data_IF_180067784218
#
_entry.id   IF_180067784218
#
_cell.length_a   1.000
_cell.length_b   1.000
_cell.length_c   1.000
_cell.angle_alpha   90.00
_cell.angle_beta   90.00
_cell.angle_gamma   90.00
#
_symmetry.space_group_name_H-M   'P 1'
#
loop_
_entity.id
_entity.type
_entity.pdbx_description
1 polymer ?
#
# COMPACT_ATOMS: atom_id res chain seq x y z
N UNK A 1 -0.71 -8.54 -14.49
CA UNK A 1 -1.54 -9.57 -15.39
C UNK A 1 -2.15 -7.79 -16.26
N UNK A 2 -3.07 -8.56 -17.12
CA UNK A 2 -4.02 -7.92 -17.42
C UNK A 2 -5.47 -7.13 -16.61
N UNK A 3 -5.42 -5.63 -16.42
CA UNK A 3 -6.55 -4.99 -15.79
C UNK A 3 -8.02 -5.02 -15.89
N UNK A 4 -8.52 -5.62 -17.75
CA UNK A 4 -9.24 -6.04 -17.86
C UNK A 4 -9.67 -7.38 -17.59
N UNK A 5 -8.87 -7.97 -17.33
CA UNK A 5 -9.24 -9.77 -16.59
C UNK A 5 -9.12 -9.51 -15.38
N UNK A 6 -8.53 -8.68 -14.77
CA UNK A 6 -8.77 -8.52 -13.14
C UNK A 6 -9.96 -8.15 -12.65
N UNK A 7 -10.68 -7.17 -13.15
CA UNK A 7 -11.61 -6.85 -12.73
C UNK A 7 -12.98 -7.84 -13.12
N UNK A 8 -12.79 -8.47 -14.21
CA UNK A 8 -13.37 -9.38 -14.78
C UNK A 8 -13.37 -10.55 -13.50
N UNK A 9 -12.57 -11.20 -12.86
CA UNK A 9 -11.69 -11.84 -12.20
C UNK A 9 -12.46 -11.43 -10.46
N UNK A 10 -12.86 -10.50 -10.32
CA UNK A 10 -13.33 -9.58 -9.07
C UNK A 10 -14.63 -9.95 -9.09
N UNK A 11 -15.35 -9.46 -10.37
CA UNK A 11 -16.92 -9.20 -10.63
C UNK A 11 -17.33 -10.98 -10.43
N UNK A 12 -16.65 -11.83 -10.92
CA UNK A 12 -16.98 -13.28 -10.72
C UNK A 12 -17.09 -13.64 -9.63
N UNK A 13 -15.99 -13.16 -9.07
CA UNK A 13 -15.84 -13.62 -7.40
C UNK A 13 -16.86 -13.19 -6.57
N UNK A 14 -17.29 -11.91 -6.34
CA UNK A 14 -18.18 -11.14 -6.02
C UNK A 14 -19.67 -11.52 -6.32
N UNK A 15 -19.59 -12.05 -7.50
CA UNK A 15 -21.00 -12.67 -7.91
C UNK A 15 -21.50 -14.10 -7.28
N UNK A 16 -20.46 -14.80 -7.04
CA UNK A 16 -20.54 -15.71 -6.16
C UNK A 16 -20.70 -15.75 -4.36
N UNK A 17 -19.71 -14.70 -4.12
CA UNK A 17 -19.45 -14.64 -2.48
C UNK A 17 -18.63 -13.16 -2.25
N UNK A 18 -19.04 -12.80 -1.27
CA UNK A 18 -18.74 -11.58 -0.84
C UNK A 18 -17.40 -11.43 -0.03
N UNK A 19 -16.54 -11.67 -1.07
CA UNK A 19 -15.01 -12.16 -0.22
C UNK A 19 -13.92 -10.64 0.20
N UNK A 20 -13.25 -10.42 0.61
CA UNK A 20 -12.32 -9.11 0.91
C UNK A 20 -11.28 -9.59 -0.25
N UNK A 21 -11.04 -8.61 -1.63
CA UNK A 21 -9.75 -9.02 -2.21
C UNK A 21 -9.33 -7.93 -2.15
N UNK A 22 -7.71 -8.25 -2.19
CA UNK A 22 -6.17 -7.23 -1.84
C UNK A 22 -5.82 -8.14 -3.13
N UNK A 23 -4.94 -6.44 -3.87
CA UNK A 23 -3.72 -7.11 -5.35
C UNK A 23 -2.46 -6.32 -4.39
N UNK A 24 -1.17 -6.91 -5.15
CA UNK A 24 0.26 -6.16 -4.49
C UNK A 24 0.59 -5.46 -5.81
N UNK A 25 0.26 -4.37 -5.66
CA UNK A 25 1.08 -3.42 -7.04
C UNK A 25 2.45 -2.70 -6.21
N UNK A 26 3.67 -3.24 -6.82
CA UNK A 26 4.73 -2.40 -6.41
C UNK A 26 5.01 -0.87 -6.98
N UNK A 27 4.49 -0.39 -6.52
CA UNK A 27 5.11 1.71 -6.41
C UNK A 27 5.27 2.26 -4.89
N UNK A 28 6.24 3.38 -5.31
CA UNK A 28 6.02 4.76 -4.19
C UNK A 28 5.13 5.49 -4.72
N UNK A 29 5.08 6.92 -4.06
CA UNK A 29 4.26 8.02 -4.39
C UNK A 29 4.86 8.35 -5.30
N UNK A 30 6.32 8.21 -5.43
CA UNK A 30 7.56 8.93 -6.89
C UNK A 30 7.67 8.10 -8.17
N UNK A 31 6.96 7.25 -8.05
CA UNK A 31 7.07 6.10 -9.24
C UNK A 31 6.39 6.60 -10.60
N UNK A 32 6.72 6.34 -11.55
CA UNK A 32 5.76 6.77 -12.77
C UNK A 32 4.31 6.12 -13.13
N UNK A 33 4.64 4.47 -12.75
CA UNK A 33 3.33 4.36 -12.37
C UNK A 33 2.27 4.53 -11.15
N UNK A 34 2.71 5.03 -10.52
CA UNK A 34 1.69 5.46 -9.29
C UNK A 34 0.02 6.08 -9.19
N UNK A 35 0.23 6.56 -10.36
CA UNK A 35 -1.15 7.08 -10.96
C UNK A 35 -1.83 5.72 -11.89
N UNK A 36 -1.07 4.65 -11.94
CA UNK A 36 -2.23 3.60 -12.64
C UNK A 36 -2.42 3.12 -11.43
N UNK A 37 -1.59 2.77 -9.94
CA UNK A 37 -2.02 2.18 -9.25
C UNK A 37 -3.39 2.85 -8.89
N UNK A 38 -3.64 4.09 -8.48
CA UNK A 38 -4.84 4.38 -7.35
C UNK A 38 -6.01 4.23 -9.00
N UNK A 39 -5.40 4.93 -9.86
CA UNK A 39 -6.61 4.31 -11.43
C UNK A 39 -7.12 3.12 -10.98
N UNK A 40 -6.52 1.95 -11.00
CA UNK A 40 -6.58 0.47 -10.78
C UNK A 40 -7.63 0.16 -9.49
N UNK A 41 -7.04 0.71 -8.24
CA UNK A 41 -7.32 0.54 -6.90
C UNK A 41 -9.03 1.07 -6.72
N UNK A 42 -8.87 2.15 -7.18
CA UNK A 42 -9.99 2.99 -7.61
C UNK A 42 -11.64 2.65 -8.80
N UNK A 43 -10.88 1.91 -8.93
CA UNK A 43 -11.89 0.57 -10.34
C UNK A 43 -12.10 -0.29 -10.41
N UNK A 44 -10.95 -1.27 -10.52
CA UNK A 44 -11.10 -2.78 -10.30
C UNK A 44 -11.91 -3.65 -9.53
N UNK A 45 -12.32 -3.13 -8.20
CA UNK A 45 -12.86 -3.59 -7.28
C UNK A 45 -12.13 -4.31 -5.93
N UNK A 46 -11.19 -4.27 -6.61
CA UNK A 46 -9.74 -5.03 -5.24
C UNK A 46 -9.26 -4.01 -4.76
N UNK A 47 -8.71 -4.06 -3.46
CA UNK A 47 -8.03 -2.59 -2.71
C UNK A 47 -6.34 -3.40 -2.40
N UNK A 48 -5.76 -2.24 -2.57
CA UNK A 48 -4.05 -2.24 -2.59
C UNK A 48 -3.33 -2.81 -1.49
N UNK A 49 -2.10 -3.37 -1.51
CA UNK A 49 -1.32 -3.08 -0.30
C UNK A 49 -0.74 -1.88 -0.75
N UNK A 50 -0.66 -1.31 0.41
CA UNK A 50 -0.23 0.32 0.66
C UNK A 50 1.46 -0.06 0.63
N UNK A 51 1.71 -0.35 -0.25
CA UNK A 51 3.57 0.11 -0.43
C UNK A 51 4.15 1.05 -0.94
N UNK A 52 3.32 2.34 -0.89
CA UNK A 52 3.50 3.65 -0.52
C UNK A 52 3.63 4.09 0.76
N UNK A 53 2.75 3.81 1.46
CA UNK A 53 3.02 4.18 3.00
C UNK A 53 4.11 3.43 3.28
N UNK A 54 4.03 2.08 2.97
CA UNK A 54 4.81 1.17 3.91
C UNK A 54 6.33 1.79 3.73
N UNK A 55 6.69 2.19 2.75
CA UNK A 55 8.14 2.68 2.35
C UNK A 55 8.33 4.20 3.13
N UNK A 56 7.24 4.67 3.56
CA UNK A 56 7.25 6.15 4.49
C UNK A 56 7.10 5.29 5.54
N UNK A 57 6.94 4.81 6.02
CA UNK A 57 7.15 4.34 7.35
C UNK A 57 8.80 3.49 7.73
N UNK A 58 8.98 2.68 6.50
CA UNK A 58 10.36 2.08 7.03
C UNK A 58 10.98 3.58 6.93
N UNK A 59 11.28 4.69 5.95
CA UNK A 59 12.28 5.79 6.20
C UNK A 59 11.90 6.43 7.65
N UNK A 60 11.13 6.67 7.92
CA UNK A 60 10.94 7.19 9.11
C UNK A 60 11.34 6.74 10.75
N UNK A 61 10.97 5.59 10.71
CA UNK A 61 10.78 4.33 11.98
C UNK A 61 11.96 3.53 11.73
N UNK A 62 12.44 3.12 10.51
CA UNK A 62 13.72 1.79 10.59
C UNK A 62 14.88 2.72 10.11
N UNK A 63 15.18 3.54 9.02
CA UNK A 63 15.87 4.01 8.20
C UNK A 63 16.29 5.39 8.96
N UNK A 64 15.21 6.44 9.27
CA UNK A 64 15.87 7.31 9.90
C UNK A 64 15.80 8.54 8.86
N UNK A 65 15.52 8.40 7.95
CA UNK A 65 15.93 9.24 6.45
C UNK A 65 14.93 9.97 6.20
N UNK A 66 13.46 9.81 6.96
CA UNK A 66 12.66 11.17 6.76
C UNK A 66 12.05 11.25 8.10
N UNK A 67 11.04 12.23 8.16
CA UNK A 67 10.74 12.54 9.27
C UNK A 67 9.16 12.39 9.58
N UNK A 68 8.52 12.46 10.71
CA UNK A 68 7.08 12.47 10.58
C UNK A 68 5.90 14.03 9.98
N UNK A 69 7.11 14.45 9.72
CA UNK A 69 6.17 15.42 8.04
C UNK A 69 5.79 14.94 7.07
N UNK A 70 6.76 13.64 6.72
CA UNK A 70 6.68 12.76 5.71
C UNK A 70 5.82 12.19 5.72
N UNK A 71 5.56 11.19 7.04
CA UNK A 71 4.42 10.68 7.37
C UNK A 71 2.78 11.26 6.99
N UNK A 72 2.98 12.38 7.81
CA UNK A 72 1.67 13.60 7.67
C UNK A 72 1.39 13.48 6.25
N UNK A 73 2.31 13.93 5.87
CA UNK A 73 2.10 14.24 4.03
C UNK A 73 2.11 12.85 3.13
N UNK A 74 2.27 11.66 3.17
CA UNK A 74 1.69 10.27 3.06
C UNK A 74 0.60 9.94 3.21
N UNK A 75 0.11 10.24 5.16
CA UNK A 75 -1.17 9.80 4.78
C UNK A 75 -2.37 10.75 4.25
N UNK A 76 -1.61 12.03 4.46
CA UNK A 76 -2.97 13.33 3.64
C UNK A 76 -2.91 12.60 2.29
N UNK A 77 -2.05 12.47 1.21
CA UNK A 77 -1.85 11.64 -0.07
C UNK A 77 -2.54 11.22 -0.62
N UNK A 78 -2.76 9.75 0.25
CA UNK A 78 -3.27 8.31 0.40
C UNK A 78 -5.16 8.68 0.55
N UNK A 79 -5.33 9.55 1.61
CA UNK A 79 -6.93 9.93 1.74
C UNK A 79 -7.32 10.83 0.37
N UNK A 80 -6.40 11.27 -0.25
CA UNK A 80 -6.74 12.20 -1.59
C UNK A 80 -6.99 11.12 -2.79
N UNK A 81 -5.69 10.30 -3.01
CA UNK A 81 -5.54 9.86 -4.24
C UNK A 81 -6.49 8.38 -4.41
N UNK A 82 -6.86 7.81 -2.76
CA UNK A 82 -7.22 6.69 -2.83
C UNK A 82 -9.37 7.00 -2.71
N UNK A 83 -10.00 6.51 -3.20
CA UNK A 83 -11.32 6.81 -3.11
C UNK A 83 -11.63 5.95 -1.98
N UNK A 84 -11.33 4.86 -1.71
CA UNK A 84 -11.30 3.66 -0.59
C UNK A 84 -9.96 3.92 0.59
N UNK A 85 -9.24 4.76 0.55
CA UNK A 85 -8.22 4.51 1.06
C UNK A 85 -8.53 3.57 2.90
N UNK A 86 -9.57 3.80 3.43
CA UNK A 86 -9.77 2.68 4.53
C UNK A 86 -9.52 1.20 4.36
N UNK A 87 -9.34 0.51 3.28
CA UNK A 87 -9.31 0.01 2.90
C UNK A 87 -8.33 -0.52 2.20
N UNK A 88 -7.06 -0.18 2.14
CA UNK A 88 -5.54 0.01 2.10
C UNK A 88 -5.34 -0.92 2.75
N UNK A 89 -4.19 -2.02 2.33
CA UNK A 89 -3.47 -3.06 3.41
C UNK A 89 -2.58 -2.40 3.91
N UNK A 90 -2.33 -1.71 5.50
CA UNK A 90 -1.19 -1.11 5.81
C UNK A 90 0.09 -2.46 6.18
N UNK A 91 1.00 -2.60 6.04
CA UNK A 91 2.12 -3.19 6.70
C UNK A 91 3.43 -2.84 7.11
N UNK A 92 4.52 -3.34 7.58
CA UNK A 92 5.62 -2.55 7.49
C UNK A 92 6.61 -3.18 6.81
N UNK A 93 6.51 -4.71 6.91
CA UNK A 93 7.61 -5.24 5.98
C UNK A 93 6.76 -6.44 5.69
N UNK A 94 7.08 -7.07 5.03
CA UNK A 94 6.49 -8.81 4.27
C UNK A 94 7.94 -9.58 3.62
N UNK A 95 7.31 -10.72 2.67
CA UNK A 95 7.98 -11.65 2.67
C UNK A 95 9.13 -11.50 1.97
N UNK A 96 8.85 -10.33 1.01
CA UNK A 96 9.82 -9.59 -0.31
C UNK A 96 10.49 -8.65 0.44
N UNK A 97 10.63 -8.43 1.82
CA UNK A 97 11.32 -7.15 2.50
C UNK A 97 12.50 -8.05 3.68
N UNK A 98 13.24 -7.52 3.95
CA UNK A 98 13.98 -7.35 5.48
C UNK A 98 12.57 -7.04 6.47
N UNK A 99 12.91 -8.22 7.33
CA UNK A 99 12.00 -7.55 8.64
C UNK A 99 12.24 -6.66 9.38
N UNK A 100 11.60 -5.91 9.64
CA UNK A 100 11.69 -4.63 10.14
C UNK A 100 12.46 -4.22 11.33
N UNK A 101 12.04 -5.34 12.52
CA UNK A 101 13.61 -5.56 13.39
C UNK A 101 14.94 -6.03 12.86
N UNK A 102 14.85 -6.15 11.37
CA UNK A 102 16.29 -6.89 11.04
C UNK A 102 16.59 -5.43 10.56
N UNK A 103 16.47 -4.27 10.01
CA UNK A 103 16.80 -2.79 9.80
C UNK A 103 16.66 -2.09 11.18
N UNK A 104 16.34 -2.51 11.95
CA UNK A 104 16.09 -1.47 13.52
C UNK A 104 15.41 -1.97 14.54
N UNK A 105 16.30 -2.73 15.38
CA UNK A 105 15.84 -3.24 17.40
C UNK A 105 15.90 -2.29 18.10
N UNK A 106 15.29 -1.09 18.07
CA UNK A 106 15.37 -0.37 19.13
C UNK A 106 15.30 -0.92 20.46
N UNK A 107 15.77 -1.34 21.51
CA UNK A 107 15.44 -2.57 22.41
C UNK A 107 15.44 -1.66 23.76
N UNK A 108 16.06 -0.02 23.80
CA UNK A 108 16.02 0.34 24.52
C UNK A 108 15.41 1.97 24.47
N UNK A 109 14.53 2.74 23.59
CA UNK A 109 13.56 3.29 23.00
C UNK A 109 12.98 3.50 24.25
N UNK A 110 12.84 3.99 26.00
CA UNK A 110 12.43 4.96 26.94
C UNK A 110 13.73 4.85 27.65
#
# INVERSE_FOLDING_TARGET
>A
MDQGWLKTLADFTYARRNVFIMHEWYQRFGDEMYWDLTHFDNNDGMHALNIPLAYVIRDVFAHRTQTMRNLEAAVTRQATDFNWNQKLVNFVDSHDKPRFLSIRNDRVAF
#
